data_IF_329154045702
#
_entry.id   IF_329154045702
#
_cell.length_a   1.000
_cell.length_b   1.000
_cell.length_c   1.000
_cell.angle_alpha   90.00
_cell.angle_beta   90.00
_cell.angle_gamma   90.00
#
_symmetry.space_group_name_H-M   'P 1'
#
loop_
_entity.id
_entity.type
_entity.pdbx_description
1 polymer ?
#
# COMPACT_ATOMS: atom_id res chain seq x y z
N UNK A 1 -2.32 -16.09 13.42
CA UNK A 1 -2.65 -15.59 11.89
C UNK A 1 -1.22 -14.35 11.87
N UNK A 2 -1.00 -14.47 10.77
CA UNK A 2 0.22 -13.24 10.51
C UNK A 2 -0.50 -12.27 10.00
N UNK A 3 -0.96 -11.33 10.53
CA UNK A 3 -1.21 -9.85 10.42
C UNK A 3 0.08 -9.25 9.70
N UNK A 4 -0.24 -8.04 8.58
CA UNK A 4 1.20 -8.09 7.88
C UNK A 4 1.22 -6.53 8.34
N UNK A 5 1.85 -5.78 9.51
CA UNK A 5 2.30 -4.58 9.88
C UNK A 5 3.12 -4.19 9.33
N UNK A 6 3.15 -2.50 9.52
CA UNK A 6 4.40 -1.61 8.80
C UNK A 6 5.67 -2.46 9.13
N UNK A 7 5.82 -2.95 10.17
CA UNK A 7 7.64 -3.65 10.81
C UNK A 7 7.85 -4.79 9.28
N UNK A 8 6.79 -5.33 9.21
CA UNK A 8 6.77 -6.58 8.50
C UNK A 8 6.84 -6.63 6.88
N UNK A 9 6.95 -4.68 6.58
CA UNK A 9 6.45 -4.26 5.37
C UNK A 9 8.26 -4.25 4.08
N UNK A 10 8.45 -4.75 4.15
CA UNK A 10 10.19 -5.28 2.93
C UNK A 10 10.13 -4.18 1.99
N UNK A 11 11.20 -3.63 1.50
CA UNK A 11 11.43 -2.65 -0.10
C UNK A 11 11.46 -3.91 -0.58
N UNK A 12 10.32 -3.41 -1.60
CA UNK A 12 9.62 -4.45 -2.54
C UNK A 12 8.14 -5.02 -2.41
N UNK A 13 7.34 -4.27 -0.96
CA UNK A 13 6.23 -5.23 -1.07
C UNK A 13 5.06 -4.20 -1.27
N UNK A 14 3.84 -3.91 -1.32
CA UNK A 14 2.89 -3.32 -1.80
C UNK A 14 2.08 -2.70 -0.17
N UNK A 15 2.45 -1.59 -0.33
CA UNK A 15 2.34 -1.04 1.04
C UNK A 15 0.88 -0.10 0.97
N UNK A 16 0.13 -0.73 0.61
CA UNK A 16 -1.85 -0.05 0.00
C UNK A 16 -2.33 -0.51 1.62
N UNK A 17 -3.00 0.39 2.74
CA UNK A 17 -3.35 0.04 3.84
C UNK A 17 -4.74 -0.19 3.64
N UNK A 18 -5.23 -1.59 3.94
CA UNK A 18 -6.16 -2.40 4.22
C UNK A 18 -7.02 -2.47 5.13
N UNK A 19 -8.16 -1.54 5.17
CA UNK A 19 -9.40 -1.69 6.50
C UNK A 19 -9.03 -0.27 6.91
N UNK A 20 -9.18 0.24 8.60
CA UNK A 20 -9.42 1.84 8.66
C UNK A 20 -7.82 1.74 9.82
N UNK A 21 -7.84 2.34 10.21
CA UNK A 21 -6.47 2.76 11.55
C UNK A 21 -6.94 2.45 12.19
N UNK A 22 -8.42 2.46 12.97
CA UNK A 22 -9.05 2.03 14.14
C UNK A 22 -9.96 0.76 14.23
N UNK A 23 -9.54 -0.16 13.14
CA UNK A 23 -9.76 -1.51 12.76
C UNK A 23 -8.43 -2.54 13.90
N UNK A 24 -8.83 -3.43 14.28
CA UNK A 24 -7.98 -4.19 14.58
C UNK A 24 -7.50 -5.06 13.36
N UNK A 25 -8.16 -5.20 12.20
CA UNK A 25 -7.81 -5.98 11.07
C UNK A 25 -6.99 -4.97 9.89
N UNK A 26 -6.36 -3.95 10.57
CA UNK A 26 -5.88 -2.83 10.28
C UNK A 26 -4.11 -3.70 9.61
N UNK A 27 -4.13 -4.11 7.95
CA UNK A 27 -3.08 -4.67 7.72
C UNK A 27 -2.48 -3.75 5.86
N UNK A 28 -1.14 -4.52 5.95
CA UNK A 28 -0.80 -3.69 4.16
C UNK A 28 -0.96 -5.06 3.73
N UNK A 29 -1.36 -4.56 1.99
CA UNK A 29 -1.23 -6.06 1.34
C UNK A 29 -0.28 -7.03 1.32
N UNK A 30 1.16 -6.38 1.14
CA UNK A 30 2.09 -6.95 1.23
C UNK A 30 2.25 -8.00 0.59
N UNK A 31 1.45 -7.48 -0.89
CA UNK A 31 1.83 -8.59 -1.98
C UNK A 31 3.38 -7.83 -3.20
N UNK A 32 4.02 -8.42 -4.07
CA UNK A 32 4.81 -8.09 -4.20
C UNK A 32 4.42 -6.32 -5.20
N UNK A 33 5.69 -5.38 -5.03
CA UNK A 33 5.44 -4.33 -5.17
C UNK A 33 5.81 -3.94 -6.87
N UNK A 34 5.47 -3.53 -7.65
CA UNK A 34 5.62 -3.22 -8.67
C UNK A 34 7.28 -2.39 -9.07
N UNK A 35 8.45 -3.12 -9.72
CA UNK A 35 9.45 -2.71 -9.96
C UNK A 35 9.41 -1.44 -10.31
N UNK A 36 10.19 -0.02 -9.97
CA UNK A 36 9.88 1.12 -9.53
C UNK A 36 8.53 2.13 -8.95
N UNK A 37 7.77 1.05 -8.27
CA UNK A 37 6.54 2.04 -7.81
C UNK A 37 6.53 1.27 -6.18
N UNK A 38 5.44 1.91 -5.52
CA UNK A 38 5.61 1.52 -3.81
C UNK A 38 4.57 0.65 -4.05
N UNK A 39 3.54 -0.05 -5.07
CA UNK A 39 2.48 -0.56 -5.17
C UNK A 39 2.54 -1.94 -6.02
N UNK A 40 1.80 -2.82 -5.95
CA UNK A 40 1.09 -3.76 -6.44
C UNK A 40 0.27 -3.26 -8.12
N UNK A 41 0.04 -4.00 -9.33
CA UNK A 41 -0.36 -3.12 -10.08
C UNK A 41 -1.94 -3.15 -9.68
N UNK A 42 -2.81 -3.71 -9.17
CA UNK A 42 -4.38 -3.06 -8.70
C UNK A 42 -4.10 -2.12 -7.82
N UNK A 43 -2.91 -2.45 -6.54
CA UNK A 43 -2.87 -0.80 -6.10
C UNK A 43 -2.70 0.44 -6.64
N UNK A 44 -1.99 0.05 -7.69
CA UNK A 44 -1.18 1.32 -8.40
C UNK A 44 -2.44 1.51 -9.28
N UNK A 45 -3.31 1.02 -10.13
CA UNK A 45 -4.74 1.36 -10.53
C UNK A 45 -5.54 2.10 -9.63
N UNK A 46 -5.21 1.68 -8.05
CA UNK A 46 -6.37 2.16 -6.98
C UNK A 46 -5.73 3.69 -6.66
N UNK A 47 -4.57 4.01 -6.28
CA UNK A 47 -3.60 5.48 -6.45
C UNK A 47 -3.73 6.26 -7.02
N UNK A 48 -3.54 5.74 -8.42
CA UNK A 48 -3.99 5.86 -9.68
C UNK A 48 -5.54 7.08 -9.95
N UNK A 49 -6.38 6.49 -9.44
CA UNK A 49 -7.85 7.28 -9.39
C UNK A 49 -7.65 8.82 -8.97
N UNK A 50 -8.04 9.66 -9.37
CA UNK A 50 -7.87 10.91 -9.33
C UNK A 50 -8.23 11.57 -7.99
N UNK A 51 -6.64 10.88 -7.44
CA UNK A 51 -6.52 11.63 -5.89
C UNK A 51 -5.68 13.20 -6.35
N UNK A 52 -5.93 14.17 -6.77
CA UNK A 52 -5.65 15.80 -6.96
C UNK A 52 -4.14 15.46 -6.72
N UNK A 53 -3.64 15.65 -8.10
CA UNK A 53 -2.22 16.09 -8.48
C UNK A 53 -0.84 16.26 -7.21
N UNK A 54 0.15 15.65 -7.74
CA UNK A 54 1.12 15.90 -6.64
C UNK A 54 1.59 17.58 -6.75
N UNK A 55 1.25 18.22 -5.98
CA UNK A 55 1.61 19.83 -5.64
C UNK A 55 3.59 19.35 -5.62
N UNK A 56 4.20 19.22 -7.26
CA UNK A 56 5.24 19.69 -6.85
C UNK A 56 5.85 21.07 -6.32
N UNK A 57 6.45 21.30 -5.48
CA UNK A 57 7.21 22.69 -5.40
C UNK A 57 7.87 23.04 -6.07
#
# INVERSE_FOLDING_TARGET
MSIMTMMKLESGMCRWPIGNPEDEDFHFCGDPSLPTLPYCETHMEKAQAPTRKPKAS
#
